data_IF_164351068634
#
_entry.id   IF_164351068634
#
_cell.length_a   1.000
_cell.length_b   1.000
_cell.length_c   1.000
_cell.angle_alpha   90.00
_cell.angle_beta   90.00
_cell.angle_gamma   90.00
#
_symmetry.space_group_name_H-M   'P 1'
#
loop_
_entity.id
_entity.type
_entity.pdbx_description
1 polymer ?
#
# COMPACT_ATOMS: atom_id res chain seq x y z
N UNK A 1 38.30 66.14 -22.54
CA UNK A 1 37.89 65.29 -21.55
C UNK A 1 36.42 64.99 -21.48
N UNK A 2 36.62 63.45 -22.01
CA UNK A 2 35.28 62.33 -22.17
C UNK A 2 35.33 61.09 -22.00
N UNK A 3 34.58 60.42 -21.27
CA UNK A 3 34.76 59.00 -21.22
C UNK A 3 35.84 58.18 -20.45
N UNK A 4 35.63 58.10 -18.69
CA UNK A 4 35.88 56.97 -18.24
C UNK A 4 34.95 56.60 -16.68
N UNK A 5 33.98 57.03 -17.15
CA UNK A 5 32.47 56.90 -15.94
C UNK A 5 31.99 55.66 -16.74
N UNK A 6 31.65 55.23 -18.20
CA UNK A 6 30.61 53.80 -18.04
C UNK A 6 31.11 52.83 -18.18
N UNK A 7 32.24 52.50 -18.20
CA UNK A 7 33.05 51.10 -17.86
C UNK A 7 32.83 50.67 -16.40
N UNK A 8 33.28 51.01 -15.20
CA UNK A 8 33.32 50.76 -14.16
C UNK A 8 31.78 50.41 -13.69
N UNK A 9 30.44 50.77 -13.83
CA UNK A 9 29.10 50.41 -13.96
C UNK A 9 28.70 49.47 -14.76
N UNK A 10 29.39 49.86 -15.56
CA UNK A 10 29.11 47.97 -16.68
C UNK A 10 29.88 46.73 -15.89
N UNK A 11 30.92 46.83 -15.72
CA UNK A 11 31.65 45.83 -15.07
C UNK A 11 31.00 45.31 -13.64
N UNK A 12 29.90 46.03 -13.25
CA UNK A 12 29.53 46.18 -11.29
C UNK A 12 28.59 45.29 -11.58
N UNK A 13 27.50 45.79 -12.88
CA UNK A 13 26.22 45.18 -13.30
C UNK A 13 26.81 43.66 -13.32
N UNK A 14 27.40 43.32 -14.42
CA UNK A 14 28.08 42.25 -14.51
C UNK A 14 27.99 41.33 -13.87
N UNK A 15 28.98 41.47 -12.80
CA UNK A 15 29.44 40.77 -11.63
C UNK A 15 27.98 40.51 -10.27
N UNK A 16 27.38 41.72 -10.62
CA UNK A 16 25.91 41.29 -9.71
C UNK A 16 25.58 40.33 -10.58
N UNK A 17 25.31 40.40 -11.50
CA UNK A 17 24.54 39.49 -12.38
C UNK A 17 24.95 37.82 -12.52
N UNK A 18 26.34 37.83 -12.57
CA UNK A 18 27.19 36.50 -12.33
C UNK A 18 26.72 36.14 -11.17
N UNK A 19 26.86 36.52 -9.66
CA UNK A 19 27.25 36.67 -8.26
C UNK A 19 25.32 35.78 -8.30
N UNK A 20 24.24 36.58 -8.33
CA UNK A 20 22.95 35.97 -8.43
C UNK A 20 22.61 34.90 -8.99
N UNK A 21 23.22 34.66 -10.55
CA UNK A 21 23.10 33.16 -11.09
C UNK A 21 23.99 32.19 -10.44
N UNK A 22 25.03 32.84 -9.69
CA UNK A 22 25.84 31.49 -9.28
C UNK A 22 24.51 31.17 -7.81
N UNK A 23 24.14 32.04 -7.28
CA UNK A 23 23.27 31.97 -5.68
C UNK A 23 22.11 30.81 -6.32
N UNK A 24 21.42 31.77 -7.28
CA UNK A 24 20.58 30.46 -7.80
C UNK A 24 20.32 29.47 -8.20
N UNK A 25 21.70 29.17 -8.64
CA UNK A 25 22.30 27.80 -9.30
C UNK A 25 22.65 27.36 -8.21
N UNK A 26 23.81 27.45 -6.72
CA UNK A 26 24.12 26.62 -5.66
C UNK A 26 22.80 26.22 -4.78
N UNK A 27 21.77 26.96 -4.61
CA UNK A 27 20.24 27.42 -4.26
C UNK A 27 19.46 26.06 -4.90
N UNK A 28 19.69 26.47 -6.14
CA UNK A 28 19.10 24.88 -7.25
C UNK A 28 19.70 23.72 -6.92
N UNK A 29 20.95 23.44 -6.65
CA UNK A 29 21.98 22.59 -6.30
C UNK A 29 21.67 21.70 -4.87
N UNK A 30 20.99 22.39 -3.74
CA UNK A 30 20.79 21.80 -2.31
C UNK A 30 19.42 21.35 -2.50
N UNK A 31 18.75 21.42 -3.59
CA UNK A 31 17.15 20.45 -3.55
C UNK A 31 17.50 18.87 -4.11
N UNK A 32 19.04 18.95 -4.61
CA UNK A 32 19.35 17.65 -4.55
C UNK A 32 19.93 16.66 -3.93
N UNK A 33 19.77 17.13 -2.89
CA UNK A 33 20.80 15.74 -1.84
C UNK A 33 20.33 15.76 -0.95
N UNK A 34 19.17 15.70 -0.97
CA UNK A 34 17.95 14.76 0.40
C UNK A 34 17.25 14.03 0.04
N UNK A 35 17.25 13.01 -0.12
CA UNK A 35 16.45 12.10 0.00
C UNK A 35 15.87 11.49 1.54
N UNK A 36 14.49 11.58 1.85
CA UNK A 36 13.88 11.47 2.93
C UNK A 36 14.15 10.18 3.25
N UNK A 37 15.16 9.91 4.57
CA UNK A 37 15.58 8.18 5.17
C UNK A 37 14.57 8.23 6.57
N UNK A 38 13.86 7.30 5.99
CA UNK A 38 12.68 6.41 7.06
C UNK A 38 13.39 5.86 7.82
N UNK A 39 13.82 5.53 9.25
CA UNK A 39 14.21 4.47 9.88
C UNK A 39 12.57 3.88 10.89
N UNK A 40 12.21 3.69 10.57
CA UNK A 40 11.19 2.53 11.44
C UNK A 40 11.60 1.66 12.84
N UNK A 41 11.85 2.55 13.76
CA UNK A 41 12.38 1.70 14.98
C UNK A 41 11.36 0.35 15.01
N UNK A 42 12.40 -0.90 15.36
CA UNK A 42 11.66 -2.04 15.95
C UNK A 42 10.86 -2.06 16.56
N UNK A 43 9.43 -2.69 16.73
CA UNK A 43 8.55 -3.14 18.21
C UNK A 43 9.38 -3.42 18.85
N UNK A 44 9.15 -2.88 20.17
CA UNK A 44 9.99 -3.41 21.30
C UNK A 44 9.16 -5.11 21.86
N UNK A 45 7.87 -5.03 21.53
CA UNK A 45 7.06 -5.90 22.44
C UNK A 45 6.71 -7.45 21.09
N UNK A 46 6.84 -8.29 21.63
CA UNK A 46 6.15 -9.29 20.88
C UNK A 46 5.17 -9.49 20.31
N UNK A 47 4.90 -9.09 19.21
CA UNK A 47 3.29 -9.03 18.75
C UNK A 47 2.65 -10.04 19.54
N UNK A 48 1.25 -9.29 19.71
CA UNK A 48 0.10 -9.93 20.83
C UNK A 48 -0.31 -11.12 20.42
N UNK A 49 -0.37 -12.23 20.68
CA UNK A 49 -0.58 -13.29 20.17
C UNK A 49 -1.74 -13.37 19.33
N UNK A 50 -1.49 -13.44 17.31
CA UNK A 50 -2.53 -13.31 17.06
C UNK A 50 -3.44 -14.81 17.60
N UNK A 51 -4.47 -14.40 17.52
CA UNK A 51 -5.67 -15.05 17.65
C UNK A 51 -5.63 -15.64 16.19
N UNK A 52 -5.47 -17.04 16.01
CA UNK A 52 -5.95 -17.87 14.78
C UNK A 52 -7.42 -16.68 14.12
N UNK A 53 -7.42 -16.72 12.78
CA UNK A 53 -8.52 -16.46 12.31
C UNK A 53 -9.86 -17.52 12.75
N UNK A 54 -10.96 -17.17 13.33
CA UNK A 54 -11.91 -17.72 14.07
C UNK A 54 -11.87 -19.19 13.30
N UNK A 55 -12.18 -20.38 14.35
CA UNK A 55 -11.88 -21.41 13.24
C UNK A 55 -13.18 -22.02 13.11
N UNK A 56 -13.86 -21.46 12.05
CA UNK A 56 -14.29 -21.54 10.65
C UNK A 56 -13.44 -22.62 9.91
N UNK A 57 -14.56 -23.37 9.72
CA UNK A 57 -14.02 -24.69 9.00
C UNK A 57 -13.84 -24.59 7.43
N UNK A 58 -14.10 -23.54 7.38
CA UNK A 58 -13.24 -22.73 5.62
C UNK A 58 -12.79 -21.36 5.92
N UNK A 59 -11.45 -21.00 5.66
CA UNK A 59 -10.92 -20.08 5.25
C UNK A 59 -11.05 -19.31 3.56
N UNK A 60 -11.32 -18.27 3.59
CA UNK A 60 -11.97 -17.40 2.62
C UNK A 60 -10.89 -16.67 2.42
N UNK A 61 -10.12 -16.47 1.44
CA UNK A 61 -9.47 -15.43 0.52
C UNK A 61 -10.05 -14.67 -0.44
N UNK A 62 -9.57 -13.38 -0.68
CA UNK A 62 -9.69 -12.40 -2.08
C UNK A 62 -8.80 -11.84 -2.05
N UNK A 63 -8.67 -12.08 -3.65
CA UNK A 63 -7.27 -11.61 -4.20
C UNK A 63 -7.49 -10.48 -5.31
N UNK A 64 -6.90 -9.45 -4.67
CA UNK A 64 -7.30 -8.14 -5.45
C UNK A 64 -6.23 -7.62 -6.57
N UNK A 65 -6.65 -7.75 -7.74
CA UNK A 65 -5.40 -7.16 -8.60
C UNK A 65 -5.23 -5.85 -8.64
N UNK A 66 -3.79 -5.64 -9.14
CA UNK A 66 -3.67 -4.26 -9.46
C UNK A 66 -3.92 -4.00 -11.19
N UNK A 67 -3.68 -2.41 -11.00
CA UNK A 67 -3.97 -1.62 -12.39
C UNK A 67 -4.53 0.08 -12.44
N UNK A 68 -3.60 0.29 -11.55
CA UNK A 68 -4.06 1.50 -10.70
C UNK A 68 -5.16 2.49 -10.22
N UNK A 69 -5.64 3.43 -10.50
CA UNK A 69 -7.18 3.81 -10.50
C UNK A 69 -7.86 3.36 -11.15
N UNK A 70 -7.69 2.45 -12.57
CA UNK A 70 -8.92 1.46 -12.92
C UNK A 70 -9.47 0.36 -11.93
N UNK A 71 -8.31 -0.50 -10.83
CA UNK A 71 -8.36 -1.42 -10.62
C UNK A 71 -8.92 -0.88 -9.65
N UNK A 72 -8.71 0.00 -8.95
CA UNK A 72 -9.15 0.98 -7.17
C UNK A 72 -10.95 0.86 -7.73
N UNK A 73 -11.02 1.39 -8.66
CA UNK A 73 -12.10 1.78 -8.75
C UNK A 73 -13.54 0.84 -8.91
N UNK A 74 -12.88 -0.18 -9.76
CA UNK A 74 -13.74 -1.48 -10.23
C UNK A 74 -13.45 -2.36 -8.71
N UNK A 75 -12.19 -2.57 -8.19
CA UNK A 75 -12.39 -3.31 -6.52
C UNK A 75 -13.78 -2.63 -5.60
N UNK A 76 -13.56 -0.80 -5.64
CA UNK A 76 -15.04 -0.81 -4.75
C UNK A 76 -15.82 -1.47 -5.54
N UNK A 77 -16.09 -1.01 -6.20
CA UNK A 77 -17.82 -1.73 -7.01
C UNK A 77 -18.01 -3.42 -6.48
N UNK A 78 -16.95 -4.60 -7.11
CA UNK A 78 -17.00 -5.53 -6.86
C UNK A 78 -16.59 -5.91 -5.24
N UNK A 79 -16.30 -4.98 -4.00
CA UNK A 79 -16.51 -5.18 -3.07
C UNK A 79 -18.45 -5.39 -2.29
N UNK A 80 -19.00 -4.15 -2.85
CA UNK A 80 -20.36 -4.04 -2.92
C UNK A 80 -21.18 -5.30 -3.47
N UNK A 81 -20.42 -5.17 -4.31
CA UNK A 81 -21.60 -7.03 -5.05
C UNK A 81 -21.22 -7.93 -3.97
N UNK A 82 -20.17 -8.03 -3.56
CA UNK A 82 -20.00 -9.49 -2.53
C UNK A 82 -20.32 -9.07 -1.73
N UNK A 83 -20.78 -7.77 -1.07
CA UNK A 83 -21.68 -7.53 0.49
C UNK A 83 -23.27 -8.01 0.10
N UNK A 84 -24.04 -8.16 -1.33
CA UNK A 84 -24.80 -8.37 -1.40
C UNK A 84 -25.12 -10.14 -1.66
N UNK A 85 -24.12 -10.64 -2.36
CA UNK A 85 -23.74 -12.11 -2.11
C UNK A 85 -24.68 -12.69 -1.15
N UNK A 86 -25.07 -13.58 -0.96
CA UNK A 86 -25.29 -14.55 0.33
C UNK A 86 -25.27 -15.82 -0.22
N UNK A 87 -24.13 -16.45 1.17
CA UNK A 87 -23.64 -17.64 0.86
C UNK A 87 -23.69 -18.14 2.24
N UNK A 88 -24.05 -19.85 1.91
CA UNK A 88 -24.15 -20.90 3.04
C UNK A 88 -25.51 -20.60 3.92
N UNK A 89 -25.57 -21.52 4.56
CA UNK A 89 -26.85 -21.89 5.42
C UNK A 89 -27.54 -20.59 6.47
N UNK A 90 -26.54 -19.77 6.73
CA UNK A 90 -26.75 -18.69 7.91
C UNK A 90 -27.14 -17.40 6.66
N UNK A 91 -26.96 -17.63 5.48
CA UNK A 91 -27.74 -16.30 4.56
C UNK A 91 -26.36 -15.47 4.53
N UNK A 92 -25.69 -15.41 5.34
CA UNK A 92 -24.58 -13.94 5.46
C UNK A 92 -24.07 -13.78 4.05
N UNK A 93 -23.49 -12.50 4.07
CA UNK A 93 -22.62 -11.98 2.84
C UNK A 93 -21.14 -12.79 2.68
N UNK A 94 -21.08 -13.14 1.39
CA UNK A 94 -19.68 -13.10 0.96
C UNK A 94 -18.70 -12.44 1.86
N UNK A 95 -18.78 -11.06 1.49
CA UNK A 95 -17.67 -10.25 2.10
C UNK A 95 -17.27 -10.03 3.26
N UNK A 96 -18.79 -10.69 4.59
CA UNK A 96 -18.52 -10.47 5.57
C UNK A 96 -17.67 -12.12 6.26
N UNK A 97 -17.25 -13.42 5.33
CA UNK A 97 -16.96 -14.39 5.33
C UNK A 97 -15.62 -13.87 4.94
N UNK A 98 -15.10 -13.14 4.33
CA UNK A 98 -13.70 -13.31 4.10
C UNK A 98 -12.52 -13.10 4.98
N UNK A 99 -11.69 -13.98 5.05
CA UNK A 99 -10.84 -13.64 6.22
C UNK A 99 -9.59 -13.34 5.78
N UNK A 100 -8.75 -13.06 4.75
CA UNK A 100 -8.13 -12.81 4.04
C UNK A 100 -8.16 -11.64 2.86
N UNK A 101 -7.20 -10.83 2.69
CA UNK A 101 -7.51 -9.82 1.24
C UNK A 101 -6.18 -9.92 0.94
N UNK A 102 -5.35 -10.35 -0.16
CA UNK A 102 -4.36 -10.33 -0.58
C UNK A 102 -4.41 -9.56 -2.08
N UNK A 103 -3.49 -8.06 -1.55
CA UNK A 103 -3.74 -7.20 -2.99
C UNK A 103 -2.24 -6.55 -3.30
N UNK A 104 -2.56 -6.19 -4.31
CA UNK A 104 -1.07 -5.41 -5.60
C UNK A 104 -1.45 -3.85 -5.98
N UNK A 105 -0.70 -3.01 -5.53
CA UNK A 105 -0.82 -1.79 -6.66
C UNK A 105 -2.02 -1.53 -6.33
N UNK A 106 -3.27 -0.37 -7.53
CA UNK A 106 -4.48 0.17 -7.33
C UNK A 106 -5.18 -0.90 -6.05
N UNK A 107 -5.44 -1.99 -6.71
CA UNK A 107 -5.85 -2.95 -5.45
C UNK A 107 -5.81 -3.16 -4.22
N UNK A 108 -4.51 -3.07 -3.90
CA UNK A 108 -4.15 -2.30 -2.37
C UNK A 108 -4.79 -1.17 -1.73
N UNK A 109 -4.88 0.02 -2.40
CA UNK A 109 -5.22 0.97 -2.22
C UNK A 109 -6.83 1.19 -1.59
N UNK A 110 -7.64 0.02 -2.78
CA UNK A 110 -8.79 -0.22 -2.69
C UNK A 110 -9.00 -1.21 -1.09
N UNK A 111 -8.56 -2.52 -1.08
CA UNK A 111 -8.34 -3.08 0.15
C UNK A 111 -7.81 -2.70 1.18
N UNK A 112 -7.06 -1.47 1.41
CA UNK A 112 -6.51 -1.13 2.98
C UNK A 112 -7.59 0.15 3.11
N UNK A 113 -8.39 0.97 2.25
CA UNK A 113 -9.68 1.53 2.72
C UNK A 113 -10.67 0.68 3.05
N UNK A 114 -11.24 -0.61 2.15
CA UNK A 114 -12.24 -0.83 3.10
C UNK A 114 -11.86 -1.94 4.57
N UNK A 115 -11.16 -2.47 4.55
CA UNK A 115 -9.87 -3.09 5.63
C UNK A 115 -10.23 -1.68 6.92
N UNK A 116 -9.82 -0.75 6.83
CA UNK A 116 -9.74 0.81 7.74
C UNK A 116 -10.92 1.35 7.86
N UNK A 117 -11.68 1.00 7.25
CA UNK A 117 -12.90 1.95 6.95
C UNK A 117 -14.28 1.38 7.01
N UNK A 118 -14.09 0.39 6.68
CA UNK A 118 -15.63 -0.40 6.82
C UNK A 118 -16.35 -0.28 8.08
N UNK A 119 -17.74 -0.55 8.12
CA UNK A 119 -18.32 -0.35 9.50
C UNK A 119 -17.82 -1.51 10.80
N UNK A 120 -18.11 -1.37 11.82
CA UNK A 120 -17.54 -2.31 13.14
C UNK A 120 -18.89 -3.21 12.83
N UNK A 121 -18.10 -4.79 13.49
CA UNK A 121 -18.75 -5.98 13.18
C UNK A 121 -20.36 -6.02 13.37
N UNK A 122 -20.70 -4.88 14.67
CA UNK A 122 -21.47 -5.05 15.11
C UNK A 122 -22.81 -4.53 14.21
N UNK A 123 -22.49 -3.63 13.07
CA UNK A 123 -23.89 -3.35 12.44
C UNK A 123 -23.30 -4.29 11.21
N UNK A 124 -24.92 -4.41 11.07
CA UNK A 124 -24.99 -5.77 9.83
C UNK A 124 -25.13 -4.88 9.01
N UNK A 125 -24.42 -5.73 7.33
CA UNK A 125 -24.39 -5.54 5.77
C UNK A 125 -25.83 -5.61 5.22
N UNK A 126 -26.34 -6.25 5.81
CA UNK A 126 -27.49 -6.78 5.24
C UNK A 126 -29.20 -6.41 6.58
N UNK A 127 -30.17 -5.83 5.96
CA UNK A 127 -31.19 -6.22 7.18
C UNK A 127 -31.95 -7.63 6.73
N UNK A 128 -32.78 -7.52 7.80
CA UNK A 128 -33.54 -8.29 7.65
C UNK A 128 -34.38 -9.05 6.35
N UNK A 129 -34.32 -8.02 5.40
CA UNK A 129 -35.15 -8.22 3.96
C UNK A 129 -34.18 -8.87 3.16
N UNK A 130 -32.45 -8.61 3.71
CA UNK A 130 -31.53 -9.14 2.85
C UNK A 130 -30.54 -7.47 1.76
N UNK A 131 -31.34 -6.44 2.17
CA UNK A 131 -30.54 -5.21 1.24
C UNK A 131 -29.92 -4.46 2.58
N UNK A 132 -28.48 -3.34 1.20
CA UNK A 132 -27.46 -3.21 2.05
C UNK A 132 -28.11 -2.02 3.01
N UNK A 133 -27.46 -2.16 4.29
CA UNK A 133 -28.35 -1.11 5.61
C UNK A 133 -27.83 0.04 4.83
N UNK A 134 -28.66 0.99 5.82
CA UNK A 134 -28.46 2.43 5.56
C UNK A 134 -27.10 2.64 5.42
N UNK A 135 -26.03 2.70 6.56
CA UNK A 135 -24.98 2.82 7.25
C UNK A 135 -23.73 1.79 5.86
N UNK A 136 -24.19 0.85 5.70
CA UNK A 136 -23.21 0.52 4.19
C UNK A 136 -23.43 1.21 3.14
N UNK A 137 -24.66 1.41 2.50
CA UNK A 137 -25.14 2.29 1.52
C UNK A 137 -24.04 3.51 1.34
N UNK A 138 -24.46 3.85 2.63
CA UNK A 138 -23.12 5.05 2.51
C UNK A 138 -22.05 4.77 2.63
N UNK A 139 -21.43 3.71 3.29
CA UNK A 139 -19.92 3.44 3.31
C UNK A 139 -19.53 3.31 1.55
N UNK A 140 -20.24 2.14 0.94
CA UNK A 140 -19.75 1.83 -0.57
C UNK A 140 -20.25 3.11 -1.12
N UNK A 141 -20.79 3.92 -0.92
CA UNK A 141 -21.03 5.40 -1.58
C UNK A 141 -19.58 6.38 -1.83
N UNK A 142 -19.35 6.16 0.10
CA UNK A 142 -17.90 6.95 0.02
C UNK A 142 -16.61 6.29 -0.13
N UNK A 143 -16.66 4.77 -0.60
CA UNK A 143 -15.20 4.20 -0.68
C UNK A 143 -15.57 4.11 -2.32
N UNK A 144 -16.45 4.19 -2.96
CA UNK A 144 -16.85 4.75 -4.83
C UNK A 144 -15.99 6.38 -4.58
N UNK A 145 -16.55 7.08 -4.51
CA UNK A 145 -15.88 8.33 -4.72
C UNK A 145 -14.90 8.35 -3.99
N UNK A 146 -14.31 7.96 -2.88
CA UNK A 146 -12.60 7.65 -2.76
C UNK A 146 -12.23 7.12 -3.87
N UNK A 147 -12.25 6.29 -4.21
CA UNK A 147 -11.49 5.42 -5.55
C UNK A 147 -11.42 6.26 -6.72
N UNK A 148 -12.49 6.89 -7.21
CA UNK A 148 -12.45 7.57 -7.90
C UNK A 148 -11.75 8.96 -8.29
N UNK A 149 -10.93 9.52 -7.51
CA UNK A 149 -10.51 10.88 -6.90
C UNK A 149 -8.44 10.20 -8.07
N UNK A 150 -8.88 10.98 -8.37
CA UNK A 150 -7.50 11.46 -9.74
C UNK A 150 -6.07 12.08 -8.55
N UNK A 151 -5.44 10.67 -8.10
CA UNK A 151 -4.35 10.60 -7.14
C UNK A 151 -2.87 10.99 -8.03
N UNK A 152 -3.40 10.86 -9.29
CA UNK A 152 -2.25 10.72 -10.22
C UNK A 152 -1.49 11.92 -10.84
N UNK A 153 -3.05 12.58 -11.13
CA UNK A 153 -2.48 13.82 -11.13
C UNK A 153 -3.05 14.98 -10.30
N UNK A 154 -2.39 14.80 -8.87
CA UNK A 154 -2.55 15.59 -7.47
C UNK A 154 -1.03 15.04 -7.44
N UNK A 155 -0.77 14.21 -7.67
CA UNK A 155 1.34 13.22 -7.68
C UNK A 155 1.45 14.09 -8.39
N UNK A 156 1.15 14.66 -9.38
CA UNK A 156 1.92 15.47 -10.62
C UNK A 156 1.98 16.98 -10.07
N UNK A 157 0.96 17.63 -9.77
CA UNK A 157 0.74 18.70 -9.60
C UNK A 157 1.62 18.86 -8.24
N UNK A 158 1.57 17.87 -7.50
CA UNK A 158 2.68 18.39 -5.69
C UNK A 158 3.90 18.33 -6.39
N UNK A 159 4.38 17.05 -7.18
CA UNK A 159 5.78 17.36 -7.45
C UNK A 159 6.23 18.47 -8.44
N UNK A 160 5.34 19.30 -9.19
CA UNK A 160 5.67 20.48 -9.87
C UNK A 160 5.72 21.50 -9.20
N UNK A 161 4.55 21.57 -8.02
CA UNK A 161 4.43 22.88 -7.53
C UNK A 161 5.66 22.58 -5.96
N UNK A 162 5.98 21.55 -5.61
CA UNK A 162 6.75 21.53 -4.31
C UNK A 162 8.56 21.70 -5.07
N UNK A 163 8.47 21.54 -6.29
CA UNK A 163 10.05 21.13 -7.65
C UNK A 163 10.40 19.87 -6.29
N UNK A 164 9.68 18.68 -6.45
CA UNK A 164 10.08 17.40 -6.44
C UNK A 164 10.29 16.65 -7.11
N UNK A 165 9.68 16.96 -8.03
CA UNK A 165 10.20 16.48 -9.76
C UNK A 165 11.79 16.40 -9.61
N UNK A 166 12.50 16.86 -9.75
CA UNK A 166 14.06 17.23 -9.41
C UNK A 166 14.56 15.49 -9.20
N UNK A 167 13.94 15.15 -8.29
CA UNK A 167 14.00 13.08 -7.18
C UNK A 167 12.91 12.41 -6.97
N UNK A 168 13.17 11.45 -7.43
CA UNK A 168 12.53 10.44 -7.59
C UNK A 168 12.02 9.97 -6.16
N UNK A 169 13.08 10.06 -5.28
CA UNK A 169 12.76 9.82 -3.85
C UNK A 169 11.15 10.81 -3.10
N UNK A 170 11.31 11.51 -3.40
CA UNK A 170 10.21 12.48 -3.05
C UNK A 170 8.95 12.56 -3.65
N UNK A 171 8.67 11.56 -4.80
CA UNK A 171 7.67 11.24 -5.53
C UNK A 171 6.81 10.02 -4.43
N UNK A 172 7.28 9.18 -3.64
CA UNK A 172 7.35 8.21 -2.81
C UNK A 172 6.74 8.72 -1.53
N UNK A 173 7.55 9.81 -1.20
CA UNK A 173 6.77 10.85 0.18
C UNK A 173 5.61 11.68 -0.57
N UNK A 174 5.17 12.52 -1.82
CA UNK A 174 4.19 13.10 -2.22
C UNK A 174 3.20 12.13 -2.67
N UNK A 175 3.30 10.51 -3.01
CA UNK A 175 2.03 9.71 -2.66
C UNK A 175 1.66 9.15 -1.41
N UNK A 176 2.50 9.05 -0.26
CA UNK A 176 2.27 8.96 1.21
C UNK A 176 1.44 10.09 2.00
N UNK A 177 1.61 11.55 1.75
CA UNK A 177 0.89 12.10 1.93
C UNK A 177 -0.29 12.29 1.86
N UNK A 178 -0.39 12.06 0.24
CA UNK A 178 -1.89 12.50 -0.66
C UNK A 178 -2.74 11.16 -0.19
N UNK A 179 -1.99 10.24 0.07
CA UNK A 179 -2.84 8.81 0.60
C UNK A 179 -3.26 8.83 1.90
N UNK A 180 -2.14 9.33 2.87
CA UNK A 180 -2.91 10.25 4.02
C UNK A 180 -3.67 11.20 4.22
N UNK A 181 -3.99 12.47 3.28
CA UNK A 181 -4.77 13.09 3.53
C UNK A 181 -6.02 12.93 2.80
N UNK A 182 -6.27 11.82 1.80
CA UNK A 182 -7.35 11.87 1.04
C UNK A 182 -7.91 10.39 1.13
N UNK A 183 -7.58 9.35 1.55
CA UNK A 183 -7.66 8.50 2.01
C UNK A 183 -7.65 7.51 3.51
N UNK A 184 -7.07 7.78 3.89
CA UNK A 184 -6.75 6.69 4.92
C UNK A 184 -6.51 7.55 6.47
N UNK A 185 -6.35 8.93 6.31
CA UNK A 185 -5.97 9.30 7.31
C UNK A 185 -4.99 9.39 8.27
N UNK A 186 -4.74 9.35 9.38
CA UNK A 186 -3.78 9.24 10.38
C UNK A 186 -3.41 7.83 11.15
N UNK A 187 -4.38 6.90 10.20
CA UNK A 187 -4.49 5.38 10.78
C UNK A 187 -3.12 4.80 10.22
N UNK A 188 -2.25 4.04 11.02
CA UNK A 188 -1.41 3.04 11.45
C UNK A 188 -1.97 1.15 11.00
N UNK A 189 -0.66 0.65 11.03
CA UNK A 189 -0.96 -0.89 10.95
C UNK A 189 -1.23 -1.55 12.39
N UNK A 190 -1.23 -0.48 13.53
CA UNK A 190 -1.66 -0.66 15.13
C UNK A 190 -2.72 -0.69 14.84
N UNK A 191 -3.83 0.39 14.44
CA UNK A 191 -5.20 0.45 14.52
C UNK A 191 -5.53 -0.52 13.34
N UNK A 192 -4.72 -1.27 12.36
CA UNK A 192 -5.51 -2.47 11.35
C UNK A 192 -5.55 -3.31 12.48
N UNK A 193 -4.45 -3.91 13.07
CA UNK A 193 -4.34 -4.66 13.87
C UNK A 193 -5.78 -4.83 15.14
N UNK A 194 -5.97 -4.04 16.25
CA UNK A 194 -6.99 -3.89 16.76
C UNK A 194 -8.14 -3.88 16.17
N UNK A 195 -8.71 -3.49 14.87
CA UNK A 195 -9.97 -4.04 14.17
C UNK A 195 -9.79 -5.53 13.72
N UNK A 196 -8.55 -5.97 13.12
CA UNK A 196 -8.60 -7.66 12.88
C UNK A 196 -8.72 -8.52 14.66
N UNK A 197 -8.04 -7.59 15.57
CA UNK A 197 -8.69 -8.90 16.68
C UNK A 197 -9.69 -8.33 17.56
N UNK A 198 -10.49 -7.43 16.85
CA UNK A 198 -12.42 -7.45 17.41
C UNK A 198 -12.79 -7.79 16.23
N UNK A 199 -12.34 -8.26 14.95
CA UNK A 199 -13.11 -8.86 13.65
C UNK A 199 -13.93 -8.21 13.23
N UNK A 200 -13.25 -7.26 13.42
CA UNK A 200 -14.41 -5.80 12.93
C UNK A 200 -14.05 -6.03 10.77
N UNK A 201 -12.27 -5.53 10.18
CA UNK A 201 -11.95 -6.42 9.32
C UNK A 201 -11.04 -7.62 9.06
N UNK A 202 -11.52 -8.13 8.15
CA UNK A 202 -10.09 -9.30 7.27
C UNK A 202 -8.92 -8.56 7.56
N UNK A 203 -8.17 -9.87 7.36
CA UNK A 203 -6.81 -9.10 7.85
C UNK A 203 -5.98 -9.14 6.02
N UNK A 204 -5.43 -7.93 6.16
CA UNK A 204 -4.62 -7.15 4.62
C UNK A 204 -3.71 -8.19 4.50
N UNK A 205 -2.91 -8.39 3.24
CA UNK A 205 -1.66 -8.99 2.84
C UNK A 205 -1.39 -7.34 1.73
N UNK A 206 -0.93 -6.72 2.16
CA UNK A 206 -0.35 -5.41 0.79
C UNK A 206 1.30 -6.13 0.22
N UNK A 207 1.28 -6.98 -1.17
CA UNK A 207 2.06 -6.71 -1.81
C UNK A 207 2.99 -6.46 -2.79
N UNK A 208 4.11 -5.74 -2.50
CA UNK A 208 4.75 -5.15 -3.08
C UNK A 208 6.76 -5.81 -3.55
N UNK A 209 7.14 -5.57 -4.14
CA UNK A 209 8.38 -6.02 -4.41
C UNK A 209 9.34 -5.17 -3.98
N UNK A 210 10.99 -5.42 -2.94
CA UNK A 210 11.99 -4.99 -2.68
C UNK A 210 12.74 -4.29 -3.93
N UNK A 211 12.89 -3.55 -4.47
CA UNK A 211 13.46 -2.54 -5.11
C UNK A 211 14.92 -3.48 -6.01
N UNK A 212 15.69 -3.07 -4.78
CA UNK A 212 16.81 -3.93 -4.67
C UNK A 212 17.33 -5.59 -5.58
N UNK A 213 16.38 -5.96 -4.78
CA UNK A 213 16.66 -7.66 -4.77
C UNK A 213 15.66 -8.32 -5.96
N UNK A 214 14.55 -7.84 -6.22
CA UNK A 214 13.39 -8.22 -6.82
C UNK A 214 12.63 -9.28 -5.87
N UNK A 215 12.99 -9.36 -4.89
CA UNK A 215 11.88 -10.18 -3.79
C UNK A 215 10.58 -10.25 -3.47
N UNK A 216 9.75 -10.62 -2.82
CA UNK A 216 8.60 -9.74 -2.53
C UNK A 216 8.95 -9.24 -0.58
N UNK A 217 8.00 -8.09 -0.69
CA UNK A 217 8.07 -7.48 0.49
C UNK A 217 6.04 -7.59 0.93
N UNK A 218 6.72 -7.85 1.99
CA UNK A 218 4.79 -7.91 2.38
C UNK A 218 4.89 -6.87 3.38
N UNK A 219 3.35 -6.15 3.11
CA UNK A 219 3.04 -5.38 4.42
C UNK A 219 1.90 -5.72 4.77
N UNK A 220 1.61 -6.23 6.11
CA UNK A 220 0.60 -7.11 6.81
C UNK A 220 1.35 -6.17 8.46
N UNK A 221 -0.40 -7.21 9.01
CA UNK A 221 -0.25 -7.38 10.52
C UNK A 221 0.25 -8.65 10.81
N UNK A 222 0.35 -9.78 10.05
CA UNK A 222 0.98 -11.33 10.18
C UNK A 222 2.43 -10.72 10.13
N UNK A 223 2.97 -11.69 11.88
CA UNK A 223 4.42 -11.71 12.07
C UNK A 223 4.99 -12.81 11.23
N UNK A 224 6.01 -12.42 10.87
CA UNK A 224 7.40 -12.66 9.61
C UNK A 224 6.81 -14.57 9.54
N UNK A 225 7.14 -14.75 11.01
CA UNK A 225 7.22 -16.35 11.38
C UNK A 225 5.77 -17.34 10.87
N UNK A 226 4.70 -16.87 10.40
CA UNK A 226 3.61 -17.15 10.33
C UNK A 226 3.56 -16.97 8.43
N UNK A 227 4.38 -15.99 8.39
CA UNK A 227 4.47 -16.08 6.67
C UNK A 227 5.68 -17.15 5.94
N UNK A 228 6.99 -18.05 6.79
CA UNK A 228 7.07 -18.78 6.36
C UNK A 228 6.37 -20.49 6.32
N UNK A 229 6.00 -20.29 4.95
CA UNK A 229 5.24 -21.33 4.35
C UNK A 229 6.23 -22.24 3.00
N UNK A 230 6.48 -23.37 3.69
CA UNK A 230 7.39 -24.45 2.85
C UNK A 230 6.48 -25.16 1.85
N UNK A 231 6.36 -23.91 0.83
CA UNK A 231 5.71 -24.22 -0.74
C UNK A 231 6.12 -25.61 -1.38
N UNK A 232 7.51 -25.74 -1.43
CA UNK A 232 8.18 -27.22 -1.76
C UNK A 232 7.40 -28.21 -1.29
N UNK A 233 7.80 -28.34 -0.14
CA UNK A 233 7.28 -29.45 0.73
C UNK A 233 5.73 -29.56 0.21
N UNK A 234 4.85 -28.46 0.44
CA UNK A 234 3.49 -28.28 0.10
C UNK A 234 3.38 -28.72 -1.08
N UNK A 235 3.80 -28.37 -2.50
CA UNK A 235 3.66 -28.87 -4.23
C UNK A 235 4.05 -30.46 -3.93
N UNK A 236 5.00 -30.76 -3.11
CA UNK A 236 5.45 -32.60 -3.19
C UNK A 236 4.37 -33.28 -2.51
N UNK A 237 3.63 -32.81 -1.23
CA UNK A 237 2.53 -33.93 -1.05
C UNK A 237 1.24 -33.85 -2.00
N UNK A 238 1.12 -32.29 -2.62
CA UNK A 238 -0.15 -32.20 -3.33
C UNK A 238 -0.06 -32.65 -4.81
N UNK A 239 1.62 -32.96 -5.02
CA UNK A 239 1.71 -33.42 -6.78
C UNK A 239 1.70 -35.40 -6.81
N UNK A 240 0.60 -35.40 -7.39
CA UNK A 240 -0.01 -37.21 -7.82
C UNK A 240 1.19 -37.72 -8.53
N UNK A 241 2.28 -37.17 -9.36
CA UNK A 241 3.33 -37.28 -10.26
C UNK A 241 4.20 -37.11 -9.25
N UNK A 242 5.63 -37.82 -9.73
CA UNK A 242 6.76 -38.12 -9.32
C UNK A 242 7.02 -36.69 -10.20
N UNK A 243 7.82 -35.94 -9.89
CA UNK A 243 8.06 -34.16 -10.36
C UNK A 243 9.39 -34.67 -10.22
N UNK A 244 10.05 -34.38 -11.47
CA UNK A 244 11.72 -34.05 -11.77
C UNK A 244 12.29 -33.49 -10.96
N UNK A 245 13.49 -34.08 -10.53
CA UNK A 245 14.66 -33.45 -9.85
C UNK A 245 15.16 -32.13 -10.07
N UNK A 246 15.05 -31.59 -11.57
CA UNK A 246 15.05 -30.29 -12.14
C UNK A 246 13.92 -29.66 -11.73
N UNK A 247 12.77 -30.20 -11.48
CA UNK A 247 11.61 -28.87 -11.63
C UNK A 247 11.18 -28.78 -10.15
N UNK A 248 12.03 -29.57 -9.17
CA UNK A 248 12.02 -29.82 -7.39
C UNK A 248 12.87 -28.73 -7.40
N UNK A 249 13.86 -28.73 -7.50
CA UNK A 249 14.62 -27.69 -7.72
C UNK A 249 14.13 -25.87 -7.85
N UNK A 250 13.51 -25.83 -9.29
CA UNK A 250 12.80 -24.86 -9.58
C UNK A 250 11.83 -24.17 -8.71
N UNK A 251 11.20 -25.23 -8.10
CA UNK A 251 10.30 -25.03 -6.86
C UNK A 251 10.73 -24.60 -5.85
N UNK A 252 11.78 -24.78 -5.06
CA UNK A 252 12.46 -24.40 -4.39
C UNK A 252 12.79 -23.13 -4.49
N UNK A 253 13.36 -22.79 -5.27
CA UNK A 253 14.35 -21.57 -5.66
C UNK A 253 12.64 -20.39 -5.52
N UNK A 254 11.62 -20.78 -6.62
CA UNK A 254 10.24 -19.56 -6.80
C UNK A 254 9.89 -19.41 -5.07
N UNK A 255 9.87 -20.64 -4.44
CA UNK A 255 9.30 -20.66 -2.82
C UNK A 255 9.89 -19.58 -1.79
N UNK A 256 11.30 -19.78 -1.98
CA UNK A 256 12.49 -18.80 -1.24
C UNK A 256 12.28 -17.61 -1.80
N UNK A 257 11.48 -16.94 -3.16
CA UNK A 257 11.63 -15.73 -3.94
C UNK A 257 10.25 -15.48 -3.25
N UNK A 258 9.34 -16.15 -2.65
CA UNK A 258 8.05 -15.99 -1.94
C UNK A 258 8.05 -15.38 -0.66
N UNK A 259 9.34 -15.79 -0.01
CA UNK A 259 10.06 -16.03 1.38
C UNK A 259 10.29 -14.00 1.70
N UNK A 260 9.56 -13.56 2.77
CA UNK A 260 9.89 -12.23 2.70
C UNK A 260 11.08 -11.92 3.34
N UNK A 261 12.49 -11.43 3.00
CA UNK A 261 13.65 -11.02 3.58
C UNK A 261 13.39 -10.46 4.86
N UNK A 262 14.48 -10.84 5.93
CA UNK A 262 14.69 -9.82 7.23
C UNK A 262 15.05 -8.61 6.26
N UNK A 263 14.50 -6.98 6.65
CA UNK A 263 15.66 -5.93 6.56
C UNK A 263 17.38 -6.81 6.67
N UNK A 264 17.75 -6.17 5.30
CA UNK A 264 18.98 -6.18 5.07
C UNK A 264 19.72 -4.81 6.21
N UNK A 265 20.28 -5.01 7.58
CA UNK A 265 20.55 -4.42 8.24
C UNK A 265 22.12 -4.18 7.48
N UNK A 266 22.55 -3.48 6.92
CA UNK A 266 23.74 -2.85 6.17
C UNK A 266 24.48 -1.97 7.86
N UNK A 267 24.75 -2.34 8.21
CA UNK A 267 26.14 -2.53 9.86
C UNK A 267 27.37 -1.65 8.88
#
# INVERSE_FOLDING_TARGET
MRSTIGGARSRRAAVRIAASSCVLFLVGLSGCLTAPVYTLPATPDPLPCLMPVNSEDTVIGLAVSGGGSRAALFASGAFEELAKLKVGADGLPVLDRVSYISSVSGGSLASAYYVLKKPTRSIPMLDAQGEVTGNYKKFFSDFKVAMSRDYEGALLRRNLLKWRWVNPAFVAKSLAEILGENYFGVETFGEQAEREKRGDAPRLLVNTTLYNDGRRFLLSTIPREQLRFNWAEAVSRASTTAVSPGYQANLQMRAEQLNTMPPKICI
#
